data_IF_599026422072
#
_entry.id   IF_599026422072
#
_cell.length_a   1.000
_cell.length_b   1.000
_cell.length_c   1.000
_cell.angle_alpha   90.00
_cell.angle_beta   90.00
_cell.angle_gamma   90.00
#
_symmetry.space_group_name_H-M   'P 1'
#
loop_
_entity.id
_entity.type
_entity.pdbx_description
1 polymer ?
#
# COMPACT_ATOMS: atom_id res chain seq x y z
N UNK A 1 -13.46 -19.43 2.03
CA UNK A 1 -11.84 -18.89 1.67
C UNK A 1 -11.36 -18.10 2.32
N UNK A 2 -10.48 -18.34 3.10
CA UNK A 2 -10.42 -16.75 3.89
C UNK A 2 -8.58 -16.07 2.97
N UNK A 3 -9.59 -15.16 2.37
CA UNK A 3 -8.30 -14.37 1.61
C UNK A 3 -6.68 -14.01 2.62
N UNK A 4 -5.89 -14.54 1.83
CA UNK A 4 -4.85 -14.25 2.32
C UNK A 4 -4.16 -13.02 2.40
N UNK A 5 -3.80 -12.38 3.33
CA UNK A 5 -3.60 -11.13 3.39
C UNK A 5 -2.40 -10.70 2.25
N UNK A 6 -2.97 -10.23 1.40
CA UNK A 6 -1.81 -9.77 0.10
C UNK A 6 -0.70 -9.08 0.73
N UNK A 7 0.05 -9.37 0.47
CA UNK A 7 1.43 -8.39 0.94
C UNK A 7 0.77 -6.53 0.33
N UNK A 8 0.94 -5.69 1.13
CA UNK A 8 0.20 -4.36 0.96
C UNK A 8 1.62 -3.96 -0.27
N UNK A 9 2.47 -4.53 -0.33
CA UNK A 9 3.39 -4.27 -1.50
C UNK A 9 3.48 -5.08 -1.75
N UNK A 10 2.80 -6.17 -2.75
CA UNK A 10 2.24 -6.66 -3.76
C UNK A 10 0.65 -6.06 -4.22
N UNK A 11 -0.05 -5.53 -3.02
CA UNK A 11 -1.32 -4.88 -3.41
C UNK A 11 -1.60 -3.54 -4.68
N UNK A 12 -0.03 -2.80 -3.92
CA UNK A 12 0.53 -0.99 -4.75
C UNK A 12 1.69 -1.73 -5.22
N UNK A 13 2.00 -2.99 -5.64
CA UNK A 13 2.99 -3.21 -6.83
C UNK A 13 4.80 -1.85 -6.77
N UNK A 14 4.72 -2.06 -5.09
CA UNK A 14 5.76 -0.69 -4.66
C UNK A 14 7.14 -1.09 -5.35
N UNK A 15 7.23 -2.65 -5.23
CA UNK A 15 8.40 -3.08 -5.76
C UNK A 15 8.67 -2.68 -7.14
N UNK A 16 7.79 -2.83 -8.25
CA UNK A 16 7.59 -2.22 -9.50
C UNK A 16 7.91 -0.69 -9.75
N UNK A 17 7.53 0.00 -8.93
CA UNK A 17 7.47 1.47 -8.81
C UNK A 17 8.86 2.15 -8.50
N UNK A 18 9.38 1.25 -7.44
CA UNK A 18 11.12 1.33 -6.85
C UNK A 18 11.89 1.46 -7.76
N UNK A 19 12.24 -0.18 -8.47
CA UNK A 19 12.68 -0.76 -9.44
C UNK A 19 12.44 0.47 -10.86
N UNK A 20 11.34 0.86 -11.07
CA UNK A 20 11.00 1.98 -12.26
C UNK A 20 11.68 2.96 -11.91
N UNK A 21 11.85 3.68 -10.63
CA UNK A 21 12.93 5.17 -10.47
C UNK A 21 14.57 4.66 -10.30
N UNK A 22 14.68 3.24 -10.70
CA UNK A 22 16.08 3.14 -10.39
C UNK A 22 16.71 3.28 -12.12
N UNK A 23 15.72 2.81 -12.34
CA UNK A 23 16.00 2.31 -13.58
C UNK A 23 15.93 3.51 -14.51
N UNK A 24 15.14 4.68 -14.14
CA UNK A 24 14.79 6.29 -14.45
C UNK A 24 16.73 6.92 -14.20
N UNK A 25 16.90 6.40 -13.38
CA UNK A 25 18.91 6.68 -12.56
C UNK A 25 19.82 6.40 -13.65
N UNK A 26 19.37 5.52 -14.26
CA UNK A 26 20.26 4.70 -14.90
C UNK A 26 20.31 4.92 -16.57
N UNK A 27 18.85 5.33 -17.21
CA UNK A 27 18.26 6.25 -18.64
C UNK A 27 19.33 7.45 -17.87
N UNK A 28 18.54 8.32 -17.23
CA UNK A 28 19.07 9.78 -17.29
C UNK A 28 20.89 9.46 -17.34
N UNK A 29 21.56 9.10 -16.52
CA UNK A 29 22.65 8.78 -16.67
C UNK A 29 23.10 8.22 -18.14
N UNK A 30 22.42 7.30 -18.99
CA UNK A 30 22.90 7.03 -20.10
C UNK A 30 22.24 8.04 -20.99
N UNK A 31 21.99 8.89 -20.95
CA UNK A 31 21.24 10.12 -21.69
C UNK A 31 19.95 9.64 -22.45
N UNK A 32 19.42 9.17 -22.30
CA UNK A 32 18.24 8.25 -22.91
C UNK A 32 17.32 8.80 -22.49
N UNK A 33 17.09 9.35 -21.32
CA UNK A 33 15.93 10.59 -21.24
C UNK A 33 16.00 12.12 -20.79
N UNK A 34 15.27 12.77 -20.57
CA UNK A 34 15.76 14.54 -20.61
C UNK A 34 15.85 14.38 -18.62
N UNK A 35 16.76 15.07 -18.50
CA UNK A 35 16.20 15.61 -16.55
C UNK A 35 14.80 15.56 -16.72
N UNK A 36 13.72 16.53 -17.46
CA UNK A 36 12.43 16.89 -17.21
C UNK A 36 11.56 15.44 -17.13
N UNK A 37 12.07 14.59 -18.03
CA UNK A 37 11.52 13.25 -18.22
C UNK A 37 11.77 12.64 -16.46
N UNK A 38 12.93 12.16 -16.25
CA UNK A 38 13.05 11.94 -14.50
C UNK A 38 12.53 12.72 -14.19
N UNK A 39 12.41 14.17 -13.54
CA UNK A 39 11.65 14.67 -12.89
C UNK A 39 10.28 14.55 -13.14
N UNK A 40 9.75 14.37 -14.33
CA UNK A 40 7.87 14.07 -14.37
C UNK A 40 8.20 12.81 -13.86
N UNK A 41 8.80 11.96 -14.33
CA UNK A 41 8.35 10.56 -13.14
C UNK A 41 8.97 10.28 -11.76
N UNK A 42 9.64 10.77 -11.39
CA UNK A 42 10.08 10.65 -9.72
C UNK A 42 8.74 11.74 -8.99
N UNK A 43 8.07 12.91 -9.85
CA UNK A 43 7.03 13.33 -9.14
C UNK A 43 5.71 12.80 -9.29
N UNK A 44 5.59 11.77 -10.41
CA UNK A 44 4.31 10.79 -10.32
C UNK A 44 4.72 9.70 -9.27
N UNK A 45 5.65 8.85 -9.63
CA UNK A 45 6.03 7.90 -8.29
C UNK A 45 6.14 8.98 -6.76
N UNK A 46 5.81 9.74 -6.46
CA UNK A 46 5.81 10.35 -4.98
C UNK A 46 4.47 10.68 -4.62
N UNK A 47 3.30 10.73 -5.70
CA UNK A 47 2.36 11.27 -5.62
C UNK A 47 1.41 10.07 -5.64
N UNK A 48 2.33 8.95 -6.37
CA UNK A 48 1.68 7.04 -6.21
C UNK A 48 1.68 6.98 -4.22
N UNK A 49 2.51 7.17 -3.91
CA UNK A 49 3.61 6.74 -2.34
C UNK A 49 2.96 7.69 -1.27
N UNK A 50 2.64 8.45 -1.48
CA UNK A 50 1.98 9.32 -0.84
C UNK A 50 0.44 8.94 -0.72
N UNK A 51 -0.06 8.48 -2.08
CA UNK A 51 -1.40 7.92 -2.08
C UNK A 51 -1.77 6.17 -0.67
N UNK A 52 -0.35 5.71 -1.09
CA UNK A 52 -0.26 4.70 -0.84
C UNK A 52 -0.15 5.04 1.14
N UNK A 53 0.79 5.44 1.04
CA UNK A 53 0.71 6.07 2.63
C UNK A 53 -0.95 6.44 3.40
N UNK A 54 -1.24 7.08 2.78
CA UNK A 54 -2.98 7.96 2.92
C UNK A 54 -4.06 6.24 3.11
N UNK A 55 -3.70 5.31 2.15
CA UNK A 55 -4.68 4.22 2.74
C UNK A 55 -4.09 2.94 3.69
N UNK A 56 -2.72 2.95 3.95
CA UNK A 56 -2.07 2.71 5.40
C UNK A 56 -3.13 3.54 6.64
N UNK A 57 -2.82 4.80 6.47
CA UNK A 57 -2.83 5.39 7.68
C UNK A 57 -4.61 5.23 7.59
N UNK A 58 -5.33 5.86 6.80
CA UNK A 58 -7.06 5.09 6.31
C UNK A 58 -6.99 3.91 7.27
N UNK A 59 -6.40 2.96 6.89
CA UNK A 59 -6.61 1.60 7.48
C UNK A 59 -6.42 1.44 8.58
N UNK A 60 -5.16 2.08 9.28
CA UNK A 60 -4.79 1.63 10.96
C UNK A 60 -5.95 2.90 11.67
N UNK A 61 -6.66 3.64 11.23
CA UNK A 61 -7.59 4.65 11.65
C UNK A 61 -9.06 4.05 11.67
N UNK A 62 -9.21 3.06 11.21
CA UNK A 62 -10.35 2.08 11.07
C UNK A 62 -10.24 1.17 12.34
N UNK A 63 -9.17 0.57 11.70
CA UNK A 63 -8.39 -0.51 12.74
C UNK A 63 -8.58 -0.03 14.30
N UNK A 64 -7.99 1.02 14.59
CA UNK A 64 -8.28 1.77 15.91
C UNK A 64 -8.63 2.25 16.94
N UNK A 65 -9.73 2.91 15.81
CA UNK A 65 -11.09 3.04 16.50
C UNK A 65 -12.32 1.38 16.65
N UNK A 66 -12.24 0.48 15.61
CA UNK A 66 -12.99 -0.66 16.06
C UNK A 66 -13.53 -1.22 17.35
N UNK A 67 -14.49 -1.43 17.69
CA UNK A 67 -15.03 -2.19 18.99
C UNK A 67 -14.68 -3.47 18.51
N UNK A 68 -13.76 -4.31 19.78
CA UNK A 68 -13.09 -5.55 19.72
C UNK A 68 -14.86 -6.55 19.20
N UNK A 69 -14.85 -7.17 18.46
CA UNK A 69 -15.71 -8.12 17.85
C UNK A 69 -15.80 -9.20 19.05
N UNK A 70 -16.53 -9.07 19.54
CA UNK A 70 -17.68 -9.73 20.58
C UNK A 70 -18.23 -11.30 20.23
N UNK A 71 -17.11 -12.18 20.46
CA UNK A 71 -16.93 -13.55 20.15
C UNK A 71 -17.73 -13.96 20.90
N UNK A 72 -19.60 -14.00 20.53
CA UNK A 72 -20.42 -15.13 20.87
C UNK A 72 -21.24 -14.96 22.27
N UNK A 73 -22.09 -14.17 22.47
CA UNK A 73 -22.99 -14.00 23.44
C UNK A 73 -24.24 -14.84 22.68
N UNK A 74 -24.11 -16.49 22.61
CA UNK A 74 -24.75 -17.18 21.72
C UNK A 74 -24.66 -18.77 21.67
N UNK A 75 -24.70 -18.91 22.85
CA UNK A 75 -24.87 -20.36 23.78
C UNK A 75 -24.69 -20.03 25.26
N UNK A 76 -26.33 -19.63 25.61
CA UNK A 76 -26.34 -20.18 27.19
C UNK A 76 -27.73 -21.13 26.41
N UNK A 77 -27.38 -22.39 26.99
CA UNK A 77 -27.04 -23.03 27.82
C UNK A 77 -28.34 -22.89 28.45
N UNK A 78 -29.02 -24.17 27.86
CA UNK A 78 -30.07 -25.29 28.26
C UNK A 78 -29.86 -25.54 29.76
N UNK A 79 -30.54 -25.45 30.93
CA UNK A 79 -30.66 -25.54 32.65
C UNK A 79 -31.61 -25.06 32.71
N UNK A 80 -33.22 -26.22 32.80
CA UNK A 80 -33.86 -26.20 33.88
C UNK A 80 -34.61 -27.40 33.06
#
# INVERSE_FOLDING_TARGET
MQDAPTDLGERYSLDVIVRGIADDLVALRAGTISIKDAQARALLAKQYMNGVRLAINARKSLEDGARPASIGAGRAGEAV
#
